data_IF_639892632329
#
_entry.id   IF_639892632329
#
_cell.length_a   1.000
_cell.length_b   1.000
_cell.length_c   1.000
_cell.angle_alpha   90.00
_cell.angle_beta   90.00
_cell.angle_gamma   90.00
#
_symmetry.space_group_name_H-M   'P 1'
#
loop_
_entity.id
_entity.type
_entity.pdbx_description
1 polymer ?
#
# COMPACT_ATOMS: atom_id res chain seq x y z
N UNK A 1 -9.94 -21.15 11.51
CA UNK A 1 -8.77 -19.84 11.25
C UNK A 1 -9.49 -18.55 11.36
N UNK A 2 -8.65 -17.68 12.42
CA UNK A 2 -8.82 -16.24 11.91
C UNK A 2 -8.38 -15.67 10.55
N UNK A 3 -8.30 -14.95 10.05
CA UNK A 3 -8.28 -14.35 8.62
C UNK A 3 -7.06 -12.73 8.88
N UNK A 4 -6.31 -12.57 8.04
CA UNK A 4 -5.65 -11.58 8.04
C UNK A 4 -6.60 -10.80 7.21
N UNK A 5 -6.62 -9.33 8.01
CA UNK A 5 -7.14 -8.30 8.03
C UNK A 5 -6.34 -6.81 7.87
N UNK A 6 -7.42 -5.99 6.96
CA UNK A 6 -6.96 -4.69 6.47
C UNK A 6 -8.26 -4.24 7.31
N UNK A 7 -7.81 -3.01 8.59
CA UNK A 7 -8.58 -2.28 9.80
C UNK A 7 -9.23 -0.89 9.61
N UNK A 8 -9.89 -0.36 9.34
CA UNK A 8 -9.94 0.92 9.40
C UNK A 8 -9.89 1.73 10.93
N UNK A 9 -9.30 2.54 11.56
CA UNK A 9 -9.01 3.33 12.88
C UNK A 9 -9.01 4.95 12.75
N UNK A 10 -9.43 5.14 13.94
CA UNK A 10 -9.98 6.46 13.84
C UNK A 10 -9.30 7.20 15.30
N UNK A 11 -8.07 8.02 15.15
CA UNK A 11 -7.13 8.74 16.26
C UNK A 11 -8.80 9.87 16.27
N UNK A 12 -8.91 10.19 17.39
CA UNK A 12 -9.57 11.19 17.91
C UNK A 12 -9.24 12.97 18.41
N UNK A 13 -9.13 13.92 17.50
CA UNK A 13 -7.94 14.97 17.06
C UNK A 13 -8.95 15.79 18.13
N UNK A 14 -8.79 16.30 19.30
CA UNK A 14 -9.33 17.42 20.11
C UNK A 14 -11.34 17.04 20.25
N UNK A 15 -11.63 15.87 20.57
CA UNK A 15 -13.09 15.60 21.26
C UNK A 15 -13.58 15.23 19.70
N UNK A 16 -13.38 16.89 18.77
CA UNK A 16 -14.28 16.51 17.54
C UNK A 16 -13.83 16.10 15.99
N UNK A 17 -12.47 16.61 15.57
CA UNK A 17 -11.75 16.04 14.69
C UNK A 17 -11.55 14.31 14.42
N UNK A 18 -11.33 13.78 12.84
CA UNK A 18 -10.94 12.34 13.35
C UNK A 18 -9.39 12.31 12.32
N UNK A 19 -8.56 11.68 12.78
CA UNK A 19 -7.40 11.48 12.02
C UNK A 19 -7.71 9.56 11.38
N UNK A 20 -7.75 9.37 10.34
CA UNK A 20 -8.60 8.40 10.02
C UNK A 20 -6.85 7.64 8.95
N UNK A 21 -6.67 6.25 9.87
CA UNK A 21 -5.62 5.54 9.31
C UNK A 21 -5.82 3.63 8.79
N UNK A 22 -5.11 3.39 8.18
CA UNK A 22 -5.25 1.81 8.05
C UNK A 22 -4.04 0.91 9.23
N UNK A 23 -4.58 -0.28 9.14
CA UNK A 23 -4.03 -1.25 10.16
C UNK A 23 -4.19 -2.71 9.51
N UNK A 24 -2.70 -3.30 9.30
CA UNK A 24 -2.33 -4.67 9.25
C UNK A 24 -3.00 -5.53 10.22
N UNK A 25 -3.66 -6.52 10.35
CA UNK A 25 -3.54 -7.20 11.04
C UNK A 25 -2.78 -9.19 10.52
N UNK A 26 -2.62 -9.58 11.63
CA UNK A 26 -2.21 -11.21 11.22
C UNK A 26 -3.36 -12.13 11.47
N UNK A 27 -3.60 -13.19 11.69
CA UNK A 27 -4.64 -14.00 12.10
C UNK A 27 -4.79 -13.90 13.65
N UNK A 28 -3.94 -13.79 14.27
CA UNK A 28 -3.93 -13.74 15.77
C UNK A 28 -4.73 -12.25 16.49
N UNK A 29 -5.08 -11.17 14.94
CA UNK A 29 -5.74 -9.96 15.58
C UNK A 29 -4.23 -9.25 15.76
N UNK A 30 -2.80 -9.45 15.86
CA UNK A 30 -2.07 -8.70 15.89
C UNK A 30 -1.51 -7.83 15.04
N UNK A 31 -1.51 -6.28 15.10
CA UNK A 31 -1.02 -5.44 14.60
C UNK A 31 0.20 -5.66 13.41
N UNK A 32 0.65 -5.95 12.46
CA UNK A 32 1.68 -6.10 11.60
C UNK A 32 2.14 -4.57 11.33
N UNK A 33 1.25 -3.99 10.97
CA UNK A 33 1.79 -2.26 10.09
C UNK A 33 0.39 -1.16 9.90
N UNK A 34 1.25 -0.40 10.28
CA UNK A 34 -0.07 1.12 9.94
C UNK A 34 0.19 1.76 9.21
N UNK A 35 -0.47 2.43 7.73
CA UNK A 35 -0.44 2.98 7.28
C UNK A 35 -1.17 4.43 7.28
N UNK A 36 -0.95 5.72 7.17
CA UNK A 36 -1.04 6.85 7.45
C UNK A 36 -0.60 7.83 6.00
N UNK A 37 -1.40 8.96 6.49
CA UNK A 37 -0.91 9.89 5.93
C UNK A 37 -0.83 11.01 6.73
N UNK A 38 0.05 11.82 7.22
CA UNK A 38 0.77 12.61 7.90
C UNK A 38 1.34 14.20 7.29
N UNK A 39 1.08 15.34 8.21
CA UNK A 39 1.22 16.36 7.89
C UNK A 39 3.73 15.77 8.25
N UNK A 40 3.93 16.65 7.45
CA UNK A 40 5.80 16.20 7.24
C UNK A 40 6.41 17.53 7.24
N UNK A 41 7.00 18.08 7.99
CA UNK A 41 8.08 18.93 7.64
C UNK A 41 8.98 18.78 6.17
N UNK A 42 9.05 19.45 5.68
CA UNK A 42 9.71 19.33 4.20
C UNK A 42 11.62 19.35 4.73
N UNK A 43 11.83 20.54 5.80
CA UNK A 43 13.12 20.42 6.01
C UNK A 43 13.86 19.02 6.47
N UNK A 44 13.26 18.64 7.55
CA UNK A 44 13.50 17.97 8.26
C UNK A 44 12.86 16.21 7.36
N UNK A 45 11.60 16.03 7.41
CA UNK A 45 11.62 14.85 6.61
C UNK A 45 10.68 14.29 7.64
N UNK A 46 10.21 15.03 8.77
CA UNK A 46 9.95 14.45 9.61
C UNK A 46 7.90 14.13 9.88
N UNK A 47 7.30 13.61 10.37
CA UNK A 47 6.00 13.62 10.76
C UNK A 47 6.32 14.48 12.06
N UNK A 48 5.05 15.93 11.73
CA UNK A 48 4.35 16.50 12.79
C UNK A 48 3.02 15.76 13.15
N UNK A 49 1.99 16.48 14.52
CA UNK A 49 1.10 16.04 14.46
C UNK A 49 0.03 16.79 14.10
N UNK A 50 0.14 18.63 13.70
CA UNK A 50 -0.90 19.01 12.90
C UNK A 50 0.47 19.69 12.49
N UNK A 51 -0.20 20.04 10.64
CA UNK A 51 0.41 21.07 10.13
C UNK A 51 -0.25 22.21 10.30
N UNK A 52 0.98 23.09 10.19
CA UNK A 52 0.28 25.00 10.63
C UNK A 52 0.83 25.67 10.45
N UNK A 53 1.62 25.00 8.91
CA UNK A 53 2.38 25.88 7.49
C UNK A 53 2.68 25.20 6.49
N UNK A 54 1.76 25.77 5.78
CA UNK A 54 1.13 24.95 4.42
C UNK A 54 2.50 24.72 3.34
N UNK A 55 3.23 25.78 3.44
CA UNK A 55 4.85 26.11 2.72
C UNK A 55 5.63 25.69 3.41
N UNK A 56 5.51 25.07 4.18
CA UNK A 56 6.92 24.24 5.26
C UNK A 56 6.16 22.41 5.42
N UNK A 57 4.94 22.49 5.32
CA UNK A 57 4.58 21.05 6.07
C UNK A 57 3.64 20.61 4.58
N UNK A 58 4.65 18.98 4.48
CA UNK A 58 3.58 18.46 2.90
C UNK A 58 3.19 17.30 3.79
N UNK A 59 1.84 16.76 2.98
CA UNK A 59 1.55 15.53 2.66
C UNK A 59 2.02 14.71 1.99
N UNK A 60 2.34 13.47 3.56
CA UNK A 60 3.14 12.31 2.59
C UNK A 60 2.30 11.42 3.10
N UNK A 61 2.47 10.22 2.68
CA UNK A 61 2.50 8.96 3.10
C UNK A 61 3.56 8.22 4.05
N UNK A 62 2.76 7.24 4.88
CA UNK A 62 4.01 6.96 5.82
C UNK A 62 3.48 5.49 6.08
N UNK A 63 3.96 4.64 6.23
CA UNK A 63 4.32 3.05 6.43
C UNK A 63 5.52 2.82 7.76
N UNK A 64 4.46 2.25 8.97
CA UNK A 64 5.18 1.75 10.16
C UNK A 64 4.74 0.22 10.10
N UNK A 65 5.68 -0.21 9.93
CA UNK A 65 5.71 -1.92 10.13
C UNK A 65 6.17 -2.41 11.35
N UNK A 66 5.39 -2.92 11.94
CA UNK A 66 5.92 -3.05 13.30
C UNK A 66 6.61 -4.71 13.72
N UNK A 67 6.00 -5.74 12.64
CA UNK A 67 6.38 -7.09 13.17
C UNK A 67 7.46 -7.23 12.47
N UNK A 68 8.29 -7.58 13.04
CA UNK A 68 9.61 -8.07 13.03
C UNK A 68 9.98 -8.71 11.59
N UNK A 69 8.73 -10.26 11.95
CA UNK A 69 9.08 -11.00 10.54
C UNK A 69 8.18 -10.44 9.03
N UNK A 70 7.66 -9.30 9.61
CA UNK A 70 6.51 -8.97 8.45
C UNK A 70 7.71 -7.69 7.51
N UNK A 71 8.52 -6.92 8.69
CA UNK A 71 9.54 -5.76 8.17
C UNK A 71 10.25 -6.72 7.61
N UNK A 72 10.52 -7.68 7.68
CA UNK A 72 12.03 -8.08 7.09
C UNK A 72 11.56 -8.66 5.80
N UNK A 73 10.59 -8.94 5.64
CA UNK A 73 9.82 -9.83 4.07
C UNK A 73 9.82 -8.73 3.44
N UNK A 74 9.55 -7.33 3.58
CA UNK A 74 9.48 -6.45 2.70
C UNK A 74 10.65 -5.59 2.44
N UNK A 75 11.81 -6.10 3.30
CA UNK A 75 13.41 -5.40 2.91
C UNK A 75 12.97 -3.94 3.89
N UNK A 76 12.23 -3.83 4.95
CA UNK A 76 12.31 -2.59 6.26
C UNK A 76 12.93 -3.07 7.72
N UNK A 77 12.85 -1.86 8.24
CA UNK A 77 13.24 -2.11 9.60
C UNK A 77 11.87 -2.10 9.97
N UNK A 78 11.60 -3.04 11.41
CA UNK A 78 10.75 -2.57 12.34
C UNK A 78 11.02 -1.17 13.09
N UNK A 79 9.31 -0.37 13.03
CA UNK A 79 8.96 0.82 13.23
C UNK A 79 8.39 0.79 14.82
N UNK A 80 8.68 1.15 16.12
CA UNK A 80 8.04 1.23 17.28
C UNK A 80 7.07 2.15 17.18
N UNK A 81 6.97 3.40 16.16
CA UNK A 81 6.04 4.11 16.12
C UNK A 81 4.42 3.65 15.88
N UNK A 82 3.62 4.15 16.75
CA UNK A 82 1.91 3.57 16.26
C UNK A 82 0.99 4.47 17.26
N UNK A 83 0.37 4.83 16.50
CA UNK A 83 -1.08 5.59 16.49
C UNK A 83 -1.99 4.38 16.95
N UNK A 84 -2.36 2.76 17.31
CA UNK A 84 -3.10 2.30 18.07
C UNK A 84 -3.29 2.55 19.45
N UNK A 85 -4.17 3.10 20.07
CA UNK A 85 -5.09 3.09 21.35
C UNK A 85 -6.48 2.18 21.37
N UNK A 86 -5.76 1.85 22.76
CA UNK A 86 -7.56 1.21 23.35
C UNK A 86 -8.80 2.28 23.11
N UNK A 87 -9.61 1.33 22.76
CA UNK A 87 -10.96 2.33 22.64
C UNK A 87 -11.49 3.38 21.62
N UNK A 88 -10.35 2.99 20.29
CA UNK A 88 -10.96 3.37 19.00
C UNK A 88 -11.68 3.12 18.60
N UNK A 89 -12.27 4.00 17.41
CA UNK A 89 -13.18 3.55 16.70
C UNK A 89 -12.50 2.64 15.18
N UNK A 90 -13.16 1.51 15.16
CA UNK A 90 -12.31 0.30 14.81
C UNK A 90 -13.39 -0.19 13.61
N UNK A 91 -13.12 -0.36 12.40
CA UNK A 91 -14.01 -0.72 10.85
C UNK A 91 -13.00 -2.19 10.22
N UNK A 92 -13.32 -3.02 10.50
CA UNK A 92 -12.74 -4.29 9.48
C UNK A 92 -13.45 -3.75 7.99
N UNK A 93 -12.09 -3.34 6.92
CA UNK A 93 -12.38 -2.99 5.33
C UNK A 93 -12.41 -4.67 4.69
N UNK A 94 -11.40 -5.50 4.79
CA UNK A 94 -11.21 -6.50 4.08
C UNK A 94 -10.73 -7.61 5.30
N UNK A 95 -11.21 -9.05 5.45
CA UNK A 95 -10.35 -9.83 5.61
C UNK A 95 -10.40 -11.03 4.88
N UNK A 96 -9.25 -12.00 5.03
CA UNK A 96 -9.39 -13.42 4.14
C UNK A 96 -8.19 -13.86 4.21
N UNK A 97 -7.43 -14.84 3.63
CA UNK A 97 -5.78 -14.91 3.32
C UNK A 97 -5.42 -14.74 3.54
N UNK A 98 -3.80 -14.79 3.79
CA UNK A 98 -2.98 -14.15 3.82
C UNK A 98 -1.98 -13.79 2.81
N UNK A 99 -2.72 -14.07 1.47
CA UNK A 99 -1.38 -13.43 0.36
C UNK A 99 -2.50 -12.54 -0.31
N UNK A 100 -3.91 -12.97 -0.09
CA UNK A 100 -4.73 -12.03 -0.60
C UNK A 100 -4.79 -10.54 0.58
N UNK A 101 -4.87 -10.49 1.13
CA UNK A 101 -4.46 -9.09 2.38
C UNK A 101 -3.66 -8.47 2.09
N UNK A 102 -2.10 -9.49 1.73
CA UNK A 102 -0.87 -8.81 1.81
C UNK A 102 -0.56 -7.96 0.50
N UNK A 103 -1.40 -8.59 -0.42
CA UNK A 103 -1.19 -8.19 -2.07
C UNK A 103 -2.31 -6.55 -1.62
N UNK A 104 -3.20 -6.68 -1.05
CA UNK A 104 -3.98 -5.33 -1.32
C UNK A 104 -3.22 -4.36 -0.78
N UNK A 105 -2.41 -5.06 0.53
CA UNK A 105 -1.97 -4.30 1.40
C UNK A 105 -0.65 -3.75 0.77
N UNK A 106 -0.17 -3.94 -0.05
CA UNK A 106 1.03 -3.83 -1.22
C UNK A 106 0.60 -3.04 -2.25
N UNK A 107 -0.25 -2.94 -2.98
CA UNK A 107 -0.35 -2.32 -3.60
C UNK A 107 -0.69 -0.68 -3.02
N UNK A 108 -1.15 -0.38 -2.00
CA UNK A 108 -1.22 1.09 -1.33
C UNK A 108 0.22 1.70 -1.27
N UNK A 109 1.56 0.31 -1.08
CA UNK A 109 2.63 0.49 -0.70
C UNK A 109 3.34 0.86 -1.84
N UNK A 110 3.25 0.10 -2.62
CA UNK A 110 3.81 0.52 -4.02
C UNK A 110 3.49 1.76 -4.95
N UNK A 111 2.31 2.41 -4.59
CA UNK A 111 1.99 3.75 -5.07
C UNK A 111 2.77 5.06 -3.64
N UNK A 112 2.97 4.66 -2.73
CA UNK A 112 3.83 5.92 -1.71
C UNK A 112 4.28 6.93 -2.97
N UNK A 113 5.64 6.11 -3.31
CA UNK A 113 6.92 7.00 -3.49
C UNK A 113 5.97 8.30 -4.95
N UNK A 114 5.26 7.45 -5.20
CA UNK A 114 4.26 8.28 -6.52
C UNK A 114 2.97 9.82 -5.68
N UNK A 115 2.72 9.00 -4.12
CA UNK A 115 2.46 9.94 -3.54
C UNK A 115 2.84 11.12 -3.18
N UNK A 116 4.20 10.88 -2.66
CA UNK A 116 4.97 11.35 -1.94
C UNK A 116 5.31 12.25 -2.57
N UNK A 117 6.17 11.79 -4.02
CA UNK A 117 6.60 12.92 -5.30
C UNK A 117 5.53 13.86 -5.20
N UNK A 118 4.28 14.49 -5.56
CA UNK A 118 3.57 15.31 -5.31
C UNK A 118 3.82 16.76 -4.81
N UNK A 119 4.43 16.07 -3.79
CA UNK A 119 4.66 17.32 -2.95
C UNK A 119 3.67 18.16 -2.40
N UNK A 120 2.34 17.36 -1.94
CA UNK A 120 1.42 18.24 -1.63
C UNK A 120 0.99 19.12 -0.46
N UNK A 121 0.78 20.34 -0.74
CA UNK A 121 0.94 20.55 0.79
C UNK A 121 -0.28 20.75 1.89
N UNK A 122 0.24 20.50 3.14
CA UNK A 122 -0.83 20.09 3.98
C UNK A 122 -1.31 21.15 4.41
N UNK A 123 -2.91 21.43 4.34
CA UNK A 123 -3.47 22.35 5.07
C UNK A 123 -3.32 23.04 6.38
N UNK A 124 -2.90 24.34 6.75
CA UNK A 124 -3.16 24.82 7.86
C UNK A 124 -4.04 23.84 9.23
N UNK A 125 -3.88 23.37 9.81
CA UNK A 125 -4.74 22.46 10.85
C UNK A 125 -5.41 21.67 10.42
N UNK A 126 -5.20 21.18 9.42
CA UNK A 126 -5.54 20.16 8.41
C UNK A 126 -7.20 20.25 7.24
N UNK A 127 -7.07 21.63 7.44
CA UNK A 127 -8.64 21.95 6.81
C UNK A 127 -8.25 23.89 5.71
N UNK A 128 -8.93 23.50 4.95
CA UNK A 128 -9.22 24.65 3.99
C UNK A 128 -10.80 25.36 3.90
N UNK A 129 -10.84 26.44 4.12
CA UNK A 129 -11.71 27.25 4.44
C UNK A 129 -12.74 27.37 3.21
N UNK A 130 -11.80 27.55 1.72
CA UNK A 130 -12.35 27.48 0.30
C UNK A 130 -11.05 26.45 0.04
N UNK A 131 -12.21 25.68 -1.34
CA UNK A 131 -11.58 24.65 -2.26
C UNK A 131 -11.53 23.35 -1.75
N UNK A 132 -10.85 21.78 -2.54
CA UNK A 132 -10.49 20.98 -1.56
C UNK A 132 -9.58 20.57 -0.35
N UNK A 133 -10.08 20.21 0.13
CA UNK A 133 -9.54 20.07 1.41
C UNK A 133 -8.66 18.65 1.34
N UNK A 134 -7.14 18.89 0.69
CA UNK A 134 -6.71 17.04 0.86
C UNK A 134 -5.66 17.21 2.07
N UNK A 135 -5.45 16.49 2.69
CA UNK A 135 -4.80 16.00 3.86
C UNK A 135 -5.08 14.20 4.15
N UNK A 136 -4.86 14.21 5.99
CA UNK A 136 -4.38 13.12 6.55
C UNK A 136 -5.65 12.37 5.81
N UNK A 137 -7.15 12.87 6.16
CA UNK A 137 -8.16 11.52 5.75
C UNK A 137 -8.43 11.71 4.33
N UNK A 138 -7.74 12.33 3.17
CA UNK A 138 -7.47 12.20 2.25
C UNK A 138 -6.39 11.08 1.09
N UNK A 139 -5.49 11.14 2.19
CA UNK A 139 -4.34 10.21 2.01
C UNK A 139 -5.19 9.28 2.61
N UNK A 140 -5.44 8.57 3.41
CA UNK A 140 -6.77 7.20 3.99
C UNK A 140 -7.48 6.77 2.89
N UNK A 141 -8.43 7.97 2.39
CA UNK A 141 -8.96 7.39 1.20
C UNK A 141 -8.39 6.55 -0.39
N UNK A 142 -7.27 7.92 -0.45
CA UNK A 142 -6.12 7.43 -1.29
C UNK A 142 -5.65 5.91 -1.27
N UNK A 143 -4.72 5.28 0.24
CA UNK A 143 -4.75 4.50 0.60
C UNK A 143 -5.69 3.37 0.03
N UNK A 144 -7.30 3.20 0.92
CA UNK A 144 -8.10 2.56 0.85
C UNK A 144 -8.26 1.91 -0.63
N UNK A 145 -8.42 3.11 -1.16
CA UNK A 145 -8.96 2.98 -2.96
C UNK A 145 -7.83 2.18 -3.67
N UNK A 146 -6.51 2.43 -3.48
CA UNK A 146 -5.59 1.87 -3.71
C UNK A 146 -5.52 0.08 -3.45
N UNK A 147 -5.64 -0.23 -2.25
CA UNK A 147 -6.00 -1.24 -1.60
C UNK A 147 -7.26 -2.51 -2.00
N UNK A 148 -7.98 -1.30 -2.70
CA UNK A 148 -9.31 -2.28 -3.76
C UNK A 148 -10.28 -2.50 -2.20
N UNK A 149 -10.24 -1.53 -1.14
CA UNK A 149 -11.12 -1.72 0.11
C UNK A 149 -12.09 -0.38 0.21
N UNK A 150 -13.41 -1.06 0.71
CA UNK A 150 -14.19 0.34 0.83
C UNK A 150 -13.70 1.10 1.95
N UNK A 151 -13.69 2.21 1.87
CA UNK A 151 -12.99 3.17 3.21
C UNK A 151 -14.35 3.84 3.87
N UNK A 152 -14.52 3.10 5.36
CA UNK A 152 -15.71 3.59 5.68
C UNK A 152 -15.55 5.11 6.52
N UNK A 153 -16.69 5.74 6.55
CA UNK A 153 -17.08 6.48 7.23
C UNK A 153 -16.98 6.54 9.16
N UNK A 154 -16.66 7.40 9.95
CA UNK A 154 -16.78 7.17 11.22
C UNK A 154 -17.80 8.16 11.97
N UNK A 155 -19.01 7.98 12.15
CA UNK A 155 -19.99 9.08 12.58
C UNK A 155 -19.48 9.54 13.71
N UNK A 156 -20.43 10.59 14.07
CA UNK A 156 -20.10 11.41 15.01
C UNK A 156 -18.45 12.04 15.31
N UNK A 157 -18.06 11.87 13.95
CA UNK A 157 -16.21 12.81 13.88
C UNK A 157 -16.47 13.63 12.60
N UNK A 158 -15.65 14.87 12.92
CA UNK A 158 -15.49 15.26 11.44
C UNK A 158 -14.53 14.58 11.01
N UNK A 159 -14.05 14.24 9.48
CA UNK A 159 -13.16 14.17 8.53
C UNK A 159 -13.00 14.77 7.80
N UNK A 160 -12.56 16.05 7.93
CA UNK A 160 -12.53 17.05 6.79
C UNK A 160 -11.02 16.32 5.64
N UNK A 161 -11.84 16.17 4.16
CA UNK A 161 -10.98 16.07 3.35
C UNK A 161 -11.24 14.32 3.04
N UNK A 162 -11.98 13.74 3.54
CA UNK A 162 -12.47 12.14 3.71
C UNK A 162 -13.10 11.86 2.49
N UNK A 163 -14.06 13.49 1.71
CA UNK A 163 -14.26 13.22 -0.11
C UNK A 163 -13.30 13.10 -0.71
N UNK A 164 -11.93 13.38 -0.85
CA UNK A 164 -11.35 14.15 -1.83
C UNK A 164 -10.00 12.88 -2.04
N UNK A 165 -9.31 12.60 -3.04
CA UNK A 165 -7.95 11.85 -3.27
C UNK A 165 -6.72 12.76 -3.25
N UNK A 166 -5.54 12.30 -2.90
CA UNK A 166 -4.27 12.38 -3.03
C UNK A 166 -4.19 12.19 -4.92
N UNK A 167 -4.59 11.57 -5.15
CA UNK A 167 -4.23 11.36 -6.82
C UNK A 167 -5.65 11.41 -7.67
N UNK A 168 -5.75 11.85 -8.88
CA UNK A 168 -6.41 11.64 -9.81
C UNK A 168 -6.76 10.06 -10.16
N UNK A 169 -8.26 10.26 -10.27
CA UNK A 169 -9.12 8.52 -10.47
C UNK A 169 -8.23 7.50 -11.11
N UNK A 170 -8.31 8.19 -12.63
CA UNK A 170 -7.48 7.39 -13.62
C UNK A 170 -6.04 6.62 -12.87
N UNK A 171 -4.94 7.75 -12.04
CA UNK A 171 -4.12 7.06 -11.09
C UNK A 171 -4.08 5.93 -10.38
N UNK A 172 -5.15 6.31 -9.91
CA UNK A 172 -5.76 5.37 -8.33
C UNK A 172 -5.94 4.03 -9.40
N UNK A 173 -7.08 4.30 -10.57
CA UNK A 173 -7.24 2.55 -11.37
C UNK A 173 -6.49 2.20 -11.95
N UNK A 174 -5.18 2.55 -11.71
CA UNK A 174 -3.83 1.52 -12.62
C UNK A 174 -3.28 1.04 -11.87
N UNK A 175 -3.17 2.27 -10.72
CA UNK A 175 -2.06 1.61 -9.31
C UNK A 175 -3.19 0.25 -8.41
N UNK A 176 -4.44 0.57 -8.37
CA UNK A 176 -5.36 -0.47 -7.41
C UNK A 176 -4.94 -1.85 -7.44
N UNK A 177 -5.20 -2.60 -6.30
CA UNK A 177 -5.19 -3.88 -6.48
C UNK A 177 -6.58 -4.44 -7.21
N UNK A 178 -6.29 -5.09 -8.19
CA UNK A 178 -7.03 -6.05 -8.86
C UNK A 178 -6.92 -7.66 -8.43
N UNK A 179 -8.02 -7.86 -8.02
CA UNK A 179 -8.02 -9.51 -7.78
C UNK A 179 -7.25 -10.26 -9.31
N UNK A 180 -6.75 -11.06 -9.33
CA UNK A 180 -6.31 -12.04 -10.44
C UNK A 180 -7.40 -13.34 -10.70
N UNK A 181 -7.86 -12.98 -11.58
CA UNK A 181 -9.16 -13.45 -12.51
C UNK A 181 -8.30 -15.20 -12.18
N UNK A 182 -9.36 -16.48 -11.85
CA UNK A 182 -8.34 -17.91 -11.76
C UNK A 182 -8.24 -18.10 -13.31
N UNK A 183 -8.41 -17.74 -14.41
CA UNK A 183 -7.61 -17.93 -15.57
C UNK A 183 -6.48 -17.09 -15.53
N UNK A 184 -5.64 -16.05 -15.12
CA UNK A 184 -4.72 -15.44 -15.15
C UNK A 184 -3.63 -16.57 -14.11
N UNK A 185 -4.17 -17.04 -12.85
CA UNK A 185 -3.57 -17.98 -12.09
C UNK A 185 -3.15 -19.04 -12.80
N UNK A 186 -4.04 -19.22 -14.01
CA UNK A 186 -3.92 -21.10 -14.61
C UNK A 186 -3.14 -20.64 -15.76
N UNK A 187 -3.01 -19.69 -16.16
CA UNK A 187 -1.54 -19.13 -17.09
C UNK A 187 -0.60 -19.25 -16.85
N UNK A 188 0.01 -18.49 -16.20
CA UNK A 188 1.44 -18.75 -14.66
C UNK A 188 1.67 -20.41 -14.47
N UNK A 189 0.90 -21.17 -14.25
CA UNK A 189 1.09 -22.55 -13.90
C UNK A 189 1.18 -23.69 -14.68
N UNK A 190 1.37 -23.25 -16.64
CA UNK A 190 1.38 -23.93 -17.46
C UNK A 190 2.98 -24.12 -17.91
N UNK A 191 3.61 -24.78 -17.32
CA UNK A 191 5.05 -25.21 -17.75
C UNK A 191 5.09 -25.60 -19.47
N UNK A 192 5.66 -24.59 -19.62
CA UNK A 192 6.31 -24.92 -21.11
C UNK A 192 6.46 -26.49 -21.79
N UNK A 193 5.47 -26.65 -22.04
CA UNK A 193 5.76 -27.77 -22.85
C UNK A 193 6.50 -28.23 -23.62
N UNK A 194 7.00 -29.77 -23.27
CA UNK A 194 8.47 -29.67 -24.06
C UNK A 194 8.62 -29.80 -25.41
N UNK A 195 9.13 -28.46 -26.27
CA UNK A 195 9.81 -28.84 -27.55
C UNK A 195 10.38 -29.95 -27.35
N UNK A 196 9.88 -30.44 -28.37
CA UNK A 196 10.63 -31.60 -29.03
C UNK A 196 12.17 -31.95 -29.56
N UNK A 197 13.02 -32.45 -29.09
CA UNK A 197 13.92 -33.10 -29.21
C UNK A 197 14.10 -33.37 -31.06
N UNK A 198 13.57 -32.91 -31.75
CA UNK A 198 14.08 -33.33 -33.28
C UNK A 198 15.64 -33.90 -33.32
N UNK A 199 15.63 -35.40 -33.22
CA UNK A 199 17.04 -35.68 -33.68
C UNK A 199 17.67 -35.29 -35.28
N UNK A 200 19.12 -34.93 -34.78
CA UNK A 200 19.56 -34.32 -35.90
C UNK A 200 20.40 -35.60 -36.68
N UNK A 201 20.39 -35.57 -38.26
CA UNK A 201 21.01 -36.47 -39.24
C UNK A 201 21.80 -36.88 -39.06
N UNK A 202 22.78 -38.13 -38.92
CA UNK A 202 23.92 -38.67 -38.55
C UNK A 202 24.47 -38.45 -40.29
N UNK A 203 25.41 -37.81 -40.40
CA UNK A 203 25.79 -37.37 -41.77
C UNK A 203 27.31 -38.56 -41.69
N UNK A 204 28.28 -39.36 -42.31
CA UNK A 204 28.66 -40.35 -42.49
C UNK A 204 29.87 -39.69 -42.65
N UNK A 205 31.17 -39.73 -42.35
CA UNK A 205 32.39 -39.50 -42.47
C UNK A 205 32.78 -40.95 -43.47
N UNK A 206 33.45 -40.02 -44.72
CA UNK A 206 34.07 -40.55 -45.76
C UNK A 206 35.59 -40.09 -45.40
N UNK A 207 36.65 -41.39 -45.67
CA UNK A 207 38.02 -41.52 -44.99
C UNK A 207 38.48 -40.53 -46.61
N UNK A 208 39.76 -39.90 -46.83
CA UNK A 208 40.69 -39.63 -47.82
C UNK A 208 41.85 -39.32 -47.02
N UNK A 209 42.57 -40.62 -47.02
CA UNK A 209 44.23 -40.48 -46.66
C UNK A 209 44.63 -40.34 -48.06
N UNK A 210 45.25 -39.51 -48.38
CA UNK A 210 46.72 -39.29 -49.19
C UNK A 210 47.35 -38.72 -48.44
N UNK A 211 49.01 -39.53 -47.88
CA UNK A 211 50.21 -38.92 -48.29
C UNK A 211 51.00 -38.11 -49.02
N UNK A 212 51.70 -37.33 -48.73
CA UNK A 212 53.29 -37.21 -49.55
C UNK A 212 53.64 -35.87 -48.48
N UNK A 213 55.32 -36.53 -48.48
CA UNK A 213 56.60 -35.92 -48.60
C UNK A 213 56.76 -34.58 -47.43
#
# INVERSE_FOLDING_TARGET
MRDHSIEARLLCIAGIAGHAYWVLRDERGNALAELHGLATDRHTGTPIPIGTDARRHALRAWHYPHDADYANAIGAQPDRTSYLRDGQPARTAASGDKHEILARWHAALRAMPELNAQDLDYPNYGFKLFGATINSNSAFRTLGELMGVPVPGFPRRLQPGIGNCMLPRERIEALRYREQSVQDRQRVYTPASDASCQEAPKHAISQHIRSNS
#
